data_IF_586771721754
#
_entry.id   IF_586771721754
#
_cell.length_a   1.000
_cell.length_b   1.000
_cell.length_c   1.000
_cell.angle_alpha   90.00
_cell.angle_beta   90.00
_cell.angle_gamma   90.00
#
_symmetry.space_group_name_H-M   'P 1'
#
loop_
_entity.id
_entity.type
_entity.pdbx_description
1 polymer ?
#
# COMPACT_ATOMS: atom_id res chain seq x y z
N UNK A 1 -20.91 16.90 -4.08
CA UNK A 1 -20.05 16.13 -4.37
C UNK A 1 -20.20 14.32 -3.90
N UNK A 2 -20.12 13.25 -4.64
CA UNK A 2 -19.56 11.81 -4.19
C UNK A 2 -18.08 12.17 -4.04
N UNK A 3 -17.63 11.86 -2.88
CA UNK A 3 -16.40 11.99 -2.77
C UNK A 3 -15.81 10.30 -2.72
N UNK A 4 -14.77 10.16 -3.40
CA UNK A 4 -14.68 8.44 -3.74
C UNK A 4 -13.76 7.61 -2.82
N UNK A 5 -14.54 6.94 -1.78
CA UNK A 5 -13.42 6.10 -1.03
C UNK A 5 -13.07 4.96 -1.05
N UNK A 6 -11.93 4.60 -0.67
CA UNK A 6 -11.22 3.19 -1.11
C UNK A 6 -10.59 2.52 0.04
N UNK A 7 -12.02 2.29 0.87
CA UNK A 7 -11.59 1.16 2.03
C UNK A 7 -12.87 1.20 2.15
N UNK A 8 -13.41 -0.15 2.48
CA UNK A 8 -14.82 -0.60 2.50
C UNK A 8 -15.33 -0.16 4.31
N UNK A 9 -14.62 0.29 4.86
CA UNK A 9 -14.46 0.65 6.55
C UNK A 9 -14.19 1.96 6.89
N UNK A 10 -14.84 3.06 6.63
CA UNK A 10 -14.76 4.42 7.19
C UNK A 10 -14.75 4.41 9.18
N UNK A 11 -14.08 5.64 9.66
CA UNK A 11 -14.39 6.30 10.86
C UNK A 11 -14.03 7.54 11.07
N UNK A 12 -15.10 7.87 11.83
CA UNK A 12 -15.01 9.73 12.03
C UNK A 12 -13.33 10.31 12.63
N UNK A 13 -12.90 11.30 12.77
CA UNK A 13 -11.57 11.74 13.11
C UNK A 13 -11.89 12.03 14.72
N UNK A 14 -13.30 12.03 15.15
CA UNK A 14 -13.61 11.53 16.56
C UNK A 14 -12.96 10.35 17.27
N UNK A 15 -13.69 9.49 16.49
CA UNK A 15 -13.58 8.29 16.79
C UNK A 15 -12.13 7.57 16.31
N UNK A 16 -11.47 8.21 15.32
CA UNK A 16 -10.04 7.77 15.28
C UNK A 16 -9.09 8.57 16.85
N UNK A 17 -9.33 9.89 17.02
CA UNK A 17 -9.19 10.50 17.90
C UNK A 17 -9.17 9.64 19.14
N UNK A 18 -10.25 9.08 20.02
CA UNK A 18 -11.01 8.16 20.77
C UNK A 18 -10.07 7.60 20.95
N UNK A 19 -9.85 6.34 19.80
CA UNK A 19 -9.11 4.96 20.12
C UNK A 19 -8.01 4.74 18.75
N UNK A 20 -7.28 5.15 18.26
CA UNK A 20 -6.15 5.18 17.27
C UNK A 20 -6.61 3.58 16.90
N UNK A 21 -6.45 2.57 17.82
CA UNK A 21 -5.83 1.18 17.83
C UNK A 21 -7.30 0.62 17.79
N UNK A 22 -8.23 0.70 18.18
CA UNK A 22 -9.36 0.45 17.48
C UNK A 22 -10.44 0.47 16.01
N UNK A 23 -9.61 1.83 15.51
CA UNK A 23 -10.04 1.88 14.47
C UNK A 23 -9.03 1.04 13.25
N UNK A 24 -7.93 0.92 13.65
CA UNK A 24 -6.91 0.36 12.81
C UNK A 24 -7.11 -0.57 12.93
N UNK A 25 -7.75 -1.56 13.97
CA UNK A 25 -8.06 -2.61 13.92
C UNK A 25 -9.57 -3.08 13.61
N UNK A 26 -10.28 -2.56 13.09
CA UNK A 26 -11.69 -2.40 12.67
C UNK A 26 -11.92 -3.14 11.15
N UNK A 27 -10.60 -2.66 10.42
CA UNK A 27 -10.66 -3.35 8.69
C UNK A 27 -10.08 -4.72 8.89
N UNK A 28 -9.98 -5.29 9.87
CA UNK A 28 -8.97 -6.87 9.98
C UNK A 28 -7.69 -7.14 8.77
N UNK A 29 -6.85 -5.51 9.00
CA UNK A 29 -5.71 -5.60 8.37
C UNK A 29 -6.06 -4.93 6.79
N UNK A 30 -6.67 -4.69 6.84
CA UNK A 30 -7.18 -3.62 5.48
C UNK A 30 -7.01 -2.01 5.80
N UNK A 31 -6.87 -0.84 4.64
CA UNK A 31 -7.64 0.67 5.13
C UNK A 31 -8.46 0.76 6.04
N UNK A 32 -8.60 1.45 6.48
CA UNK A 32 -9.79 2.47 7.07
C UNK A 32 -10.19 3.91 6.50
N UNK A 33 -10.83 4.55 6.28
CA UNK A 33 -10.52 5.75 5.44
C UNK A 33 -11.09 6.66 6.65
N UNK A 34 -10.71 7.67 7.16
CA UNK A 34 -10.89 8.83 8.73
C UNK A 34 -11.63 9.77 7.91
N UNK A 35 -12.76 10.38 8.38
CA UNK A 35 -13.62 10.96 7.43
C UNK A 35 -13.65 12.48 8.47
N UNK A 36 -13.65 13.76 7.95
CA UNK A 36 -13.68 14.73 8.84
C UNK A 36 -14.80 15.50 8.00
N UNK A 37 -15.90 15.87 8.90
CA UNK A 37 -16.74 16.61 8.09
C UNK A 37 -17.51 15.65 6.70
N UNK A 38 -17.66 14.25 7.09
CA UNK A 38 -18.16 13.39 5.78
C UNK A 38 -17.22 13.48 4.76
N UNK A 39 -15.89 13.84 4.89
CA UNK A 39 -15.07 14.06 3.52
C UNK A 39 -14.09 13.10 4.25
N UNK A 40 -13.43 12.50 3.44
CA UNK A 40 -12.32 11.40 3.68
C UNK A 40 -11.01 12.49 3.59
N UNK A 41 -10.20 12.37 5.20
CA UNK A 41 -9.45 13.62 5.15
C UNK A 41 -8.11 12.00 5.02
N UNK A 42 -7.66 11.50 5.79
CA UNK A 42 -7.10 10.58 5.20
C UNK A 42 -7.20 8.89 5.39
N UNK A 43 -6.10 7.70 5.10
CA UNK A 43 -6.45 6.49 5.19
C UNK A 43 -5.51 6.21 6.70
N UNK A 44 -5.87 5.50 7.64
CA UNK A 44 -5.29 4.55 8.31
C UNK A 44 -4.94 3.34 8.16
N UNK A 45 -3.67 3.28 7.29
CA UNK A 45 -3.37 1.94 6.68
C UNK A 45 -2.59 0.99 7.84
N UNK A 46 -2.98 -0.18 8.33
CA UNK A 46 -1.83 -1.05 9.23
C UNK A 46 -0.86 -1.25 8.77
N UNK A 47 0.07 -1.31 9.68
CA UNK A 47 1.68 -1.77 9.02
C UNK A 47 2.36 -2.67 8.35
N UNK A 48 1.33 -3.81 8.54
CA UNK A 48 1.81 -4.66 7.39
C UNK A 48 1.58 -4.60 6.17
N UNK A 49 -0.18 -3.93 6.21
CA UNK A 49 -0.59 -3.83 4.90
C UNK A 49 0.63 -2.51 3.97
N UNK A 50 0.77 -1.79 4.90
CA UNK A 50 1.72 -0.70 3.66
C UNK A 50 3.37 -1.23 3.82
N UNK A 51 3.27 -2.13 4.59
CA UNK A 51 4.72 -2.78 3.66
C UNK A 51 4.49 -3.62 2.67
N UNK A 52 3.89 -4.54 2.56
CA UNK A 52 3.46 -5.43 1.51
C UNK A 52 3.04 -4.36 0.19
N UNK A 53 2.36 -2.86 0.71
CA UNK A 53 1.98 -2.25 -0.54
C UNK A 53 3.56 -1.78 -1.45
N UNK A 54 4.04 -1.68 -0.60
CA UNK A 54 5.81 -0.76 -0.57
C UNK A 54 6.67 -2.11 -1.24
N UNK A 55 6.62 -3.26 -1.12
CA UNK A 55 6.99 -4.07 -1.57
C UNK A 55 6.67 -4.47 -2.97
N UNK A 56 5.16 -4.46 -3.20
CA UNK A 56 4.92 -4.30 -4.80
C UNK A 56 5.19 -3.11 -5.55
N UNK A 57 5.62 -2.04 -5.21
CA UNK A 57 5.76 -1.28 -5.87
C UNK A 57 7.52 -0.72 -6.63
N UNK A 58 8.16 -1.81 -5.17
CA UNK A 58 9.71 -1.98 -5.42
C UNK A 58 9.79 -3.04 -6.49
N UNK A 59 8.75 -4.33 -6.85
CA UNK A 59 8.64 -5.17 -7.52
C UNK A 59 8.34 -4.58 -8.80
N UNK A 60 7.35 -3.63 -8.99
CA UNK A 60 7.01 -3.04 -9.62
C UNK A 60 7.99 -2.06 -10.49
N UNK A 61 9.02 -1.31 -10.37
CA UNK A 61 9.69 -0.62 -10.33
C UNK A 61 11.23 -1.79 -11.37
N UNK A 62 11.36 -2.84 -10.23
CA UNK A 62 11.95 -4.02 -11.08
C UNK A 62 11.86 -4.90 -12.17
N UNK A 63 10.45 -4.96 -12.53
CA UNK A 63 9.73 -5.30 -13.41
C UNK A 63 10.03 -4.63 -14.98
N UNK A 64 9.87 -3.28 -14.81
CA UNK A 64 10.13 -2.10 -15.71
C UNK A 64 11.39 -2.59 -16.25
N UNK A 65 12.55 -2.35 -15.36
CA UNK A 65 13.57 -2.60 -15.38
C UNK A 65 13.93 -4.10 -16.85
N UNK A 66 13.55 -5.15 -15.45
CA UNK A 66 13.73 -6.34 -16.60
C UNK A 66 12.96 -6.72 -17.83
N UNK A 67 11.88 -5.66 -18.28
CA UNK A 67 11.24 -5.24 -19.62
C UNK A 67 12.03 -4.76 -20.21
N UNK A 68 12.96 -3.86 -19.64
CA UNK A 68 13.61 -2.80 -20.61
C UNK A 68 14.62 -3.58 -21.63
N UNK A 69 15.45 -4.56 -20.28
CA UNK A 69 16.57 -5.60 -20.47
C UNK A 69 16.83 -6.85 -21.24
N UNK A 70 15.10 -7.14 -21.09
CA UNK A 70 14.59 -8.00 -21.90
C UNK A 70 15.02 -8.69 -23.24
N UNK A 71 15.32 -8.23 -23.91
CA UNK A 71 15.63 -7.86 -25.65
C UNK A 71 16.83 -7.63 -25.58
N UNK A 72 18.25 -7.21 -24.54
CA UNK A 72 19.61 -7.49 -24.67
C UNK A 72 20.07 -8.44 -25.40
N UNK A 73 20.97 -8.52 -25.26
CA UNK A 73 22.18 -9.59 -25.54
C UNK A 73 22.54 -10.65 -24.30
N UNK A 74 22.30 -11.44 -23.90
CA UNK A 74 22.42 -12.20 -22.78
C UNK A 74 24.14 -12.36 -23.05
N UNK A 75 24.99 -12.83 -21.76
CA UNK A 75 26.43 -13.36 -21.91
C UNK A 75 26.27 -14.63 -21.20
N UNK A 76 26.72 -15.70 -21.11
CA UNK A 76 26.40 -16.72 -20.29
C UNK A 76 27.60 -16.75 -19.50
N UNK A 77 27.79 -16.88 -18.53
CA UNK A 77 28.93 -16.78 -16.91
C UNK A 77 28.66 -18.30 -16.13
N UNK A 78 29.56 -18.64 -15.50
CA UNK A 78 29.53 -19.11 -14.23
C UNK A 78 30.07 -19.01 -13.19
N UNK A 79 29.04 -19.20 -12.36
CA UNK A 79 29.55 -18.54 -10.73
C UNK A 79 30.59 -18.66 -10.32
N UNK A 80 31.23 -19.82 -10.70
CA UNK A 80 32.94 -20.40 -10.12
C UNK A 80 33.68 -19.84 -11.06
N UNK A 81 33.58 -18.38 -12.02
CA UNK A 81 34.09 -18.15 -12.77
C UNK A 81 34.24 -16.94 -12.69
N UNK A 82 33.02 -16.12 -11.35
CA UNK A 82 33.73 -14.84 -10.64
C UNK A 82 34.20 -14.19 -9.85
#
# INVERSE_FOLDING_TARGET
>A
MTTRILADVAASITEFKANPMKVASSAYGEPVAVLNRNEPAFYCVPAAAYEMMMDKLEDIELLAIAKERESESSISVSIDDL
#
